data_IF_553654464252
#
_entry.id   IF_553654464252
#
_cell.length_a   1.000
_cell.length_b   1.000
_cell.length_c   1.000
_cell.angle_alpha   90.00
_cell.angle_beta   90.00
_cell.angle_gamma   90.00
#
_symmetry.space_group_name_H-M   'P 1'
#
loop_
_entity.id
_entity.type
_entity.pdbx_description
1 polymer ?
#
# COMPACT_ATOMS: atom_id res chain seq x y z
N UNK A 1 23.63 23.72 -7.55
CA UNK A 1 23.12 22.23 -7.56
C UNK A 1 22.38 21.92 -8.89
N UNK A 2 23.08 20.90 -9.19
CA UNK A 2 23.22 19.86 -10.55
C UNK A 2 22.00 19.59 -11.12
N UNK A 3 21.52 19.51 -12.42
CA UNK A 3 20.46 19.17 -12.66
C UNK A 3 19.71 17.99 -12.33
N UNK A 4 18.71 17.56 -11.98
CA UNK A 4 18.64 16.29 -11.71
C UNK A 4 17.64 15.85 -12.34
N UNK A 5 16.88 16.47 -13.97
CA UNK A 5 16.40 16.04 -14.82
C UNK A 5 16.63 15.34 -16.07
N UNK A 6 16.13 14.30 -16.23
CA UNK A 6 16.50 13.31 -17.39
C UNK A 6 16.29 14.60 -18.61
N UNK A 7 17.30 13.99 -19.42
CA UNK A 7 16.86 14.87 -21.02
C UNK A 7 16.74 13.98 -21.97
N UNK A 8 15.37 14.34 -22.86
CA UNK A 8 15.30 13.62 -23.79
C UNK A 8 16.77 12.76 -24.58
N UNK A 9 17.60 13.22 -24.81
CA UNK A 9 19.02 12.39 -25.23
C UNK A 9 19.85 11.69 -24.26
N UNK A 10 19.45 11.44 -23.01
CA UNK A 10 19.70 11.07 -22.42
C UNK A 10 18.70 9.62 -21.99
N UNK A 11 17.45 9.77 -22.34
CA UNK A 11 16.62 8.77 -22.65
C UNK A 11 16.94 7.64 -23.52
N UNK A 12 17.31 8.55 -24.68
CA UNK A 12 17.67 7.72 -26.20
C UNK A 12 18.81 7.23 -25.78
N UNK A 13 20.11 7.27 -25.12
CA UNK A 13 21.30 6.74 -25.01
C UNK A 13 21.29 5.57 -23.54
N UNK A 14 20.09 5.45 -22.99
CA UNK A 14 20.09 5.26 -21.88
C UNK A 14 19.15 3.57 -21.81
N UNK A 15 18.25 4.23 -22.52
CA UNK A 15 17.27 3.00 -23.85
C UNK A 15 18.19 2.21 -24.91
N UNK A 16 18.51 2.71 -25.28
CA UNK A 16 19.08 2.41 -26.53
C UNK A 16 18.06 2.33 -27.53
N UNK A 17 17.68 3.42 -27.36
CA UNK A 17 15.98 4.13 -28.02
C UNK A 17 16.44 4.66 -29.57
N UNK A 18 15.29 4.58 -30.44
CA UNK A 18 15.75 5.37 -31.28
C UNK A 18 14.56 6.39 -31.49
N UNK A 19 15.09 7.71 -31.61
CA UNK A 19 14.40 8.87 -31.71
C UNK A 19 13.29 9.03 -33.21
N UNK A 20 12.18 9.05 -32.96
CA UNK A 20 11.58 8.84 -34.48
C UNK A 20 11.13 10.42 -34.62
N UNK A 21 11.05 11.23 -33.50
CA UNK A 21 10.49 12.72 -34.05
C UNK A 21 11.42 13.38 -32.97
N UNK A 22 11.84 14.32 -32.63
CA UNK A 22 12.68 15.48 -32.21
C UNK A 22 11.61 16.92 -31.95
N UNK A 23 10.99 16.67 -30.80
CA UNK A 23 10.47 18.06 -30.11
C UNK A 23 11.05 19.18 -30.19
N UNK A 24 10.89 20.23 -29.84
CA UNK A 24 11.43 21.68 -29.55
C UNK A 24 12.06 21.65 -27.80
N UNK A 25 10.94 21.55 -26.82
CA UNK A 25 11.30 20.67 -25.67
C UNK A 25 12.02 19.92 -24.85
N UNK A 26 12.31 20.10 -24.35
CA UNK A 26 13.45 18.60 -24.02
C UNK A 26 13.65 18.57 -22.18
N UNK A 27 13.00 19.48 -21.67
CA UNK A 27 12.46 19.54 -20.20
C UNK A 27 10.83 18.51 -19.93
N UNK A 28 11.55 17.47 -19.02
CA UNK A 28 10.41 16.54 -19.08
C UNK A 28 9.94 16.94 -17.22
N UNK A 29 8.91 17.14 -17.39
CA UNK A 29 8.23 17.56 -15.92
C UNK A 29 7.86 16.29 -15.12
N UNK A 30 6.79 14.92 -15.70
CA UNK A 30 6.89 13.71 -15.11
C UNK A 30 7.11 12.74 -15.83
N UNK A 31 6.98 11.43 -15.41
CA UNK A 31 7.03 10.24 -16.47
C UNK A 31 5.56 9.60 -16.27
N UNK A 32 4.71 9.43 -17.27
CA UNK A 32 3.04 9.11 -16.72
C UNK A 32 2.87 7.66 -17.74
N UNK A 33 2.24 6.73 -17.14
CA UNK A 33 1.82 5.75 -17.36
C UNK A 33 -0.30 5.73 -18.16
N UNK A 34 -0.97 6.86 -17.29
CA UNK A 34 -2.03 6.82 -17.80
C UNK A 34 -2.40 8.60 -18.17
N UNK A 35 -3.01 8.02 -19.17
CA UNK A 35 -3.35 9.43 -20.29
C UNK A 35 -4.44 10.42 -19.33
N UNK A 36 -5.52 9.50 -18.37
CA UNK A 36 -6.01 10.17 -17.74
C UNK A 36 -5.45 11.76 -16.56
N UNK A 37 -4.18 11.15 -16.15
CA UNK A 37 -3.41 11.94 -15.58
C UNK A 37 -1.86 12.93 -16.43
N UNK A 38 -2.46 12.70 -17.54
CA UNK A 38 -1.37 13.25 -18.25
C UNK A 38 -1.41 15.06 -18.14
N UNK A 39 -0.28 15.77 -18.00
CA UNK A 39 -0.20 17.27 -17.39
C UNK A 39 0.70 17.54 -18.84
N UNK A 40 0.74 19.13 -19.10
CA UNK A 40 1.80 19.48 -20.38
C UNK A 40 2.73 19.22 -20.14
N UNK A 41 3.52 18.96 -20.64
CA UNK A 41 5.36 18.51 -20.45
C UNK A 41 5.68 17.15 -19.57
N UNK A 42 4.23 16.34 -19.99
CA UNK A 42 4.52 15.16 -18.96
C UNK A 42 5.40 14.61 -19.90
N UNK A 43 6.27 13.10 -19.67
CA UNK A 43 6.58 12.18 -21.04
C UNK A 43 5.79 10.99 -20.94
N UNK A 44 4.91 10.49 -21.75
CA UNK A 44 3.75 9.59 -21.70
C UNK A 44 5.11 8.23 -22.09
N UNK A 45 4.55 7.46 -21.19
CA UNK A 45 5.32 5.85 -20.77
C UNK A 45 4.04 4.86 -21.74
N UNK A 46 3.87 4.39 -22.96
CA UNK A 46 3.11 3.70 -23.17
C UNK A 46 3.24 2.36 -23.22
N UNK A 47 2.50 1.93 -21.91
CA UNK A 47 2.37 0.54 -21.71
C UNK A 47 1.59 -0.43 -22.59
N UNK A 48 2.44 -2.11 -22.45
CA UNK A 48 1.36 -2.40 -23.50
C UNK A 48 0.02 -2.97 -22.78
N UNK A 49 -0.92 -2.81 -24.23
CA UNK A 49 -2.59 -2.70 -23.40
C UNK A 49 -3.05 -4.27 -23.82
N UNK A 50 -3.43 -4.55 -23.32
CA UNK A 50 -4.87 -6.19 -23.44
C UNK A 50 -5.63 -6.12 -24.64
N UNK A 51 -5.91 -4.97 -24.95
CA UNK A 51 -6.77 -4.37 -25.66
C UNK A 51 -6.24 -4.35 -27.49
N UNK A 52 -4.56 -4.32 -27.16
CA UNK A 52 -3.88 -3.54 -28.30
C UNK A 52 -3.94 -2.12 -28.52
N UNK A 53 -4.02 -1.01 -27.49
CA UNK A 53 -4.72 0.53 -27.60
C UNK A 53 -3.80 1.47 -27.51
N UNK A 54 -2.63 1.00 -27.83
CA UNK A 54 -1.00 1.62 -27.59
C UNK A 54 -1.07 3.15 -28.16
N UNK A 55 -1.55 2.79 -29.43
CA UNK A 55 -1.17 3.93 -30.52
C UNK A 55 -2.30 4.67 -30.62
N UNK A 56 -3.38 4.63 -29.71
CA UNK A 56 -4.82 5.75 -29.29
C UNK A 56 -4.42 6.06 -28.30
N UNK A 57 -3.50 5.54 -27.39
CA UNK A 57 -3.37 6.11 -25.89
C UNK A 57 -1.83 6.83 -26.29
N UNK A 58 -1.46 6.69 -27.09
CA UNK A 58 0.16 7.72 -27.64
C UNK A 58 -0.96 8.99 -28.09
N UNK A 59 -2.04 9.01 -29.00
CA UNK A 59 -2.64 10.15 -29.93
C UNK A 59 -3.05 10.75 -28.96
N UNK A 60 -3.65 10.01 -27.39
CA UNK A 60 -4.63 10.78 -26.26
C UNK A 60 -3.36 11.91 -25.59
N UNK A 61 -2.48 10.99 -25.23
CA UNK A 61 -1.31 11.56 -24.35
C UNK A 61 -0.99 13.00 -25.23
N UNK A 62 -0.60 12.48 -26.37
CA UNK A 62 0.10 14.25 -27.86
C UNK A 62 -1.00 15.22 -27.56
N UNK A 63 -2.32 14.37 -27.60
CA UNK A 63 -3.24 15.49 -27.61
C UNK A 63 -3.37 16.26 -26.40
N UNK A 64 -3.43 15.72 -25.38
CA UNK A 64 -3.20 16.61 -23.76
C UNK A 64 -2.12 17.14 -23.84
N UNK A 65 -1.28 17.29 -24.52
CA UNK A 65 0.01 18.46 -24.23
C UNK A 65 1.41 17.53 -23.65
N UNK A 66 1.36 15.91 -23.58
CA UNK A 66 2.42 15.22 -23.42
C UNK A 66 3.63 16.57 -24.49
N UNK A 67 4.79 16.29 -23.98
CA UNK A 67 5.46 16.38 -24.36
C UNK A 67 6.50 15.61 -25.42
N UNK A 68 6.06 14.29 -25.68
CA UNK A 68 6.82 13.26 -26.04
C UNK A 68 5.76 11.93 -25.64
N UNK A 69 6.39 10.57 -26.14
CA UNK A 69 6.35 9.26 -25.55
C UNK A 69 7.21 8.48 -25.70
N UNK A 70 7.26 7.56 -24.91
CA UNK A 70 8.54 6.49 -24.85
C UNK A 70 7.15 5.14 -25.42
N UNK A 71 7.73 4.22 -26.03
CA UNK A 71 6.99 3.12 -26.74
C UNK A 71 8.00 1.89 -27.49
N UNK A 72 7.00 0.75 -27.37
CA UNK A 72 7.70 -0.74 -28.47
C UNK A 72 7.14 -0.64 -29.32
N UNK A 73 6.03 0.31 -29.96
CA UNK A 73 5.41 0.56 -31.21
C UNK A 73 5.91 1.00 -32.30
N UNK A 74 5.93 0.33 -33.19
CA UNK A 74 5.99 1.61 -34.71
C UNK A 74 4.92 1.96 -34.70
N UNK A 75 5.61 3.93 -34.56
CA UNK A 75 4.25 4.48 -34.60
C UNK A 75 3.90 5.01 -36.13
N UNK A 76 2.75 5.29 -36.50
CA UNK A 76 2.60 5.80 -37.59
C UNK A 76 2.97 7.03 -38.36
N UNK A 77 3.66 7.06 -39.66
CA UNK A 77 4.05 8.56 -39.89
C UNK A 77 3.09 9.57 -39.84
N UNK A 78 1.66 9.40 -39.87
CA UNK A 78 0.74 10.02 -39.87
C UNK A 78 0.69 11.35 -38.37
N UNK A 79 1.01 10.07 -37.27
CA UNK A 79 1.51 10.93 -35.85
C UNK A 79 2.38 11.37 -36.25
N UNK A 80 3.60 11.51 -36.58
CA UNK A 80 5.14 11.26 -36.63
C UNK A 80 4.63 12.86 -37.16
N UNK A 81 4.22 12.96 -38.13
CA UNK A 81 4.41 14.61 -39.01
C UNK A 81 3.52 14.73 -38.32
N UNK A 82 2.21 14.58 -37.90
CA UNK A 82 1.23 15.62 -36.80
C UNK A 82 1.71 15.74 -35.63
N UNK A 83 2.65 15.23 -35.11
CA UNK A 83 2.92 16.00 -33.85
C UNK A 83 4.89 15.73 -34.03
N UNK A 84 4.77 16.38 -35.21
CA UNK A 84 6.64 16.72 -34.99
C UNK A 84 7.15 17.61 -34.51
N UNK A 85 6.39 18.29 -33.39
CA UNK A 85 6.83 19.17 -32.37
C UNK A 85 7.40 18.43 -30.97
N UNK A 86 6.54 17.07 -31.30
CA UNK A 86 7.07 16.19 -29.92
C UNK A 86 8.20 15.08 -29.61
N UNK A 87 8.39 14.52 -28.60
CA UNK A 87 9.75 13.67 -28.99
C UNK A 87 8.65 11.94 -28.34
N UNK A 88 9.28 11.86 -29.73
CA UNK A 88 8.55 10.45 -29.95
C UNK A 88 9.87 9.07 -30.28
N UNK A 89 9.87 8.07 -28.99
CA UNK A 89 10.96 7.23 -28.79
C UNK A 89 10.61 6.14 -28.72
N UNK A 90 11.43 5.20 -30.14
CA UNK A 90 11.07 3.72 -29.43
C UNK A 90 11.72 2.91 -29.46
N UNK A 91 11.29 2.08 -28.32
CA UNK A 91 12.78 1.60 -27.33
C UNK A 91 12.13 -0.09 -27.71
N UNK A 92 13.11 -0.65 -27.41
CA UNK A 92 13.35 -2.75 -27.83
C UNK A 92 12.10 -3.09 -26.60
N UNK A 93 12.36 -2.23 -25.40
CA UNK A 93 11.49 -3.20 -24.23
C UNK A 93 11.15 -2.04 -23.07
N UNK A 94 10.34 -1.73 -23.01
CA UNK A 94 9.67 -0.28 -22.68
C UNK A 94 9.89 -0.63 -20.73
N UNK A 95 9.68 -1.36 -20.46
CA UNK A 95 9.82 -1.93 -19.02
C UNK A 95 11.40 -2.38 -18.70
N UNK A 96 12.25 -2.59 -19.17
CA UNK A 96 13.48 -2.75 -19.09
C UNK A 96 14.03 -1.32 -19.10
N UNK A 97 13.45 -0.40 -19.55
CA UNK A 97 14.06 1.15 -20.18
C UNK A 97 13.18 1.76 -19.20
N UNK A 98 12.18 1.66 -18.90
CA UNK A 98 11.64 2.99 -17.63
C UNK A 98 12.61 1.76 -16.26
N UNK A 99 12.87 0.89 -16.07
CA UNK A 99 13.94 0.34 -15.05
C UNK A 99 15.65 0.72 -15.02
N UNK A 100 15.61 0.79 -16.14
CA UNK A 100 17.24 1.35 -16.89
C UNK A 100 17.36 3.18 -15.95
N UNK A 101 16.14 3.82 -16.77
CA UNK A 101 15.91 5.20 -16.28
C UNK A 101 15.93 5.26 -14.67
N UNK A 102 15.30 4.58 -14.25
CA UNK A 102 14.75 4.76 -12.86
C UNK A 102 16.28 4.62 -11.85
N UNK A 103 16.90 3.24 -12.07
CA UNK A 103 18.18 2.95 -11.56
C UNK A 103 19.19 4.61 -12.00
N UNK A 104 18.98 4.91 -13.32
CA UNK A 104 20.17 6.42 -13.52
C UNK A 104 19.47 7.29 -12.83
N UNK A 105 18.24 7.59 -12.46
CA UNK A 105 17.67 8.56 -11.84
C UNK A 105 18.24 8.73 -10.38
N UNK A 106 17.57 7.40 -9.85
CA UNK A 106 17.85 7.41 -8.93
C UNK A 106 19.54 7.66 -8.03
N UNK A 107 20.40 7.28 -8.78
CA UNK A 107 22.17 7.31 -8.39
C UNK A 107 22.32 9.01 -8.31
N UNK A 108 21.29 9.72 -9.23
CA UNK A 108 21.59 11.31 -8.87
C UNK A 108 21.34 11.91 -7.14
N UNK A 109 20.67 10.78 -6.47
CA UNK A 109 20.25 11.45 -4.98
C UNK A 109 21.28 10.37 -3.81
N UNK A 110 22.21 11.32 -3.50
CA UNK A 110 22.78 10.42 -2.01
C UNK A 110 21.95 11.17 -0.65
N UNK A 111 20.40 10.15 -0.63
CA UNK A 111 19.47 10.14 0.59
C UNK A 111 19.16 9.47 1.56
N UNK A 112 18.52 9.58 2.67
CA UNK A 112 18.37 8.45 3.10
C UNK A 112 16.92 7.84 1.89
N UNK A 113 16.51 6.56 1.88
CA UNK A 113 15.87 5.93 0.97
C UNK A 113 15.41 4.49 1.48
N UNK A 114 13.98 4.82 2.56
CA UNK A 114 13.59 3.45 3.18
C UNK A 114 12.24 3.18 1.96
N UNK A 115 13.07 1.17 1.69
CA UNK A 115 11.93 1.02 1.20
C UNK A 115 11.05 -0.55 2.12
N UNK A 116 10.30 -0.73 1.86
CA UNK A 116 9.08 -0.96 2.87
C UNK A 116 8.35 -2.37 2.03
N UNK A 117 8.58 -3.49 2.42
CA UNK A 117 7.57 -4.89 2.56
C UNK A 117 7.15 -5.37 3.25
N UNK A 118 6.27 -6.34 3.18
CA UNK A 118 5.36 -7.08 4.51
C UNK A 118 4.21 -7.77 3.43
N UNK A 119 3.43 -8.61 4.38
CA UNK A 119 2.52 -9.17 4.21
C UNK A 119 1.08 -8.34 4.27
N UNK A 120 1.03 -7.40 5.27
CA UNK A 120 -0.35 -6.49 5.80
C UNK A 120 0.74 -4.97 6.30
N UNK A 121 -0.05 -4.07 6.14
CA UNK A 121 0.29 -2.78 6.52
C UNK A 121 1.62 -1.68 6.24
N UNK A 122 2.15 -2.23 5.21
CA UNK A 122 3.11 -1.76 4.35
C UNK A 122 2.39 -0.08 4.08
N UNK A 123 1.62 -0.10 3.47
CA UNK A 123 0.94 1.59 2.62
C UNK A 123 1.11 2.37 4.19
N UNK A 124 0.11 1.97 5.21
CA UNK A 124 -0.02 2.23 6.49
C UNK A 124 1.27 2.50 7.13
N UNK A 125 1.98 1.81 7.18
CA UNK A 125 3.53 2.16 7.58
C UNK A 125 3.85 2.96 6.76
N UNK A 126 4.13 3.10 5.55
CA UNK A 126 4.63 3.99 4.78
C UNK A 126 4.06 5.09 4.77
N UNK A 127 2.79 5.83 5.03
CA UNK A 127 2.66 6.53 4.62
C UNK A 127 3.01 7.54 6.66
N UNK A 128 2.93 6.87 7.76
CA UNK A 128 3.18 7.47 9.10
C UNK A 128 5.41 7.65 8.97
N UNK A 129 5.98 6.36 8.67
CA UNK A 129 7.28 6.59 8.25
C UNK A 129 7.37 7.99 7.29
N UNK A 130 6.54 8.10 6.26
CA UNK A 130 7.07 9.41 5.97
C UNK A 130 6.94 10.67 6.20
N UNK A 131 5.30 10.45 7.08
CA UNK A 131 4.86 12.00 8.08
C UNK A 131 6.06 12.31 9.06
N UNK A 132 6.49 11.01 9.50
CA UNK A 132 7.49 11.22 10.66
C UNK A 132 8.60 11.79 9.91
N UNK A 133 9.51 11.81 8.50
CA UNK A 133 10.44 12.04 7.97
C UNK A 133 9.96 13.39 7.46
N UNK A 134 8.93 13.74 7.51
CA UNK A 134 8.78 15.37 7.16
C UNK A 134 8.99 16.08 7.73
N UNK A 135 9.11 15.26 9.16
CA UNK A 135 9.56 16.23 10.15
C UNK A 135 10.86 17.44 10.32
N UNK A 136 12.14 16.54 9.42
CA UNK A 136 13.06 16.88 9.08
C UNK A 136 13.70 16.77 7.43
N UNK A 137 12.67 16.39 6.63
CA UNK A 137 12.98 15.62 4.74
C UNK A 137 11.99 16.49 4.60
N UNK A 138 12.49 16.96 3.01
CA UNK A 138 11.33 17.22 2.09
C UNK A 138 11.57 15.50 1.32
N UNK A 139 10.13 15.41 1.79
CA UNK A 139 10.14 13.50 1.11
C UNK A 139 9.05 13.21 0.19
N UNK A 140 9.89 12.27 -0.75
CA UNK A 140 8.94 11.99 -1.84
C UNK A 140 8.71 10.16 -0.95
N UNK A 141 7.25 9.75 -0.82
CA UNK A 141 6.63 8.14 -1.61
C UNK A 141 6.38 7.89 -2.64
N UNK A 142 5.81 6.19 -2.06
CA UNK A 142 5.20 5.78 -3.10
C UNK A 142 3.92 6.32 -3.17
N UNK A 143 3.43 6.91 -4.19
CA UNK A 143 1.71 6.84 -4.19
C UNK A 143 0.87 5.85 -4.77
N UNK A 144 -0.70 5.86 -4.16
CA UNK A 144 -1.16 5.01 -4.49
C UNK A 144 -0.71 3.42 -4.48
N UNK A 145 -0.84 2.33 -5.18
CA UNK A 145 -0.46 1.08 -5.47
C UNK A 145 0.84 1.05 -6.42
N UNK A 146 1.42 2.00 -6.23
CA UNK A 146 3.00 1.96 -7.60
C UNK A 146 4.21 1.32 -6.93
N UNK A 147 3.64 0.37 -6.37
CA UNK A 147 4.71 -0.60 -5.30
C UNK A 147 5.32 -2.16 -6.46
N UNK A 148 5.14 -1.92 -7.70
CA UNK A 148 5.76 -3.19 -8.47
C UNK A 148 6.72 -3.07 -9.54
N UNK A 149 7.16 -3.25 -10.49
CA UNK A 149 8.08 -3.28 -11.46
C UNK A 149 7.96 -2.60 -12.10
N UNK A 150 6.29 -1.68 -12.30
CA UNK A 150 6.51 -0.19 -13.45
C UNK A 150 6.26 0.41 -11.91
N UNK A 151 5.74 0.50 -11.01
CA UNK A 151 5.31 1.39 -10.30
C UNK A 151 6.54 1.99 -9.39
N UNK A 152 7.26 1.31 -9.25
CA UNK A 152 8.81 1.74 -8.43
C UNK A 152 9.53 2.52 -9.06
N UNK A 153 9.98 2.09 -10.41
CA UNK A 153 10.27 2.68 -11.68
C UNK A 153 9.86 4.44 -11.98
N UNK A 154 8.50 4.51 -12.01
CA UNK A 154 7.87 5.50 -11.97
C UNK A 154 7.69 6.59 -11.07
N UNK A 155 7.61 6.02 -10.05
CA UNK A 155 7.57 6.81 -8.76
C UNK A 155 9.22 7.20 -8.67
N UNK A 156 10.04 6.38 -8.86
CA UNK A 156 11.46 7.26 -8.83
C UNK A 156 11.93 8.31 -10.20
N UNK A 157 11.18 7.90 -11.22
CA UNK A 157 11.52 9.12 -12.08
C UNK A 157 10.95 10.15 -11.97
N UNK A 158 9.74 10.08 -10.97
CA UNK A 158 8.82 11.77 -10.66
C UNK A 158 9.69 12.56 -9.41
N UNK A 159 10.90 11.66 -8.77
CA UNK A 159 11.13 12.60 -7.58
C UNK A 159 11.65 13.81 -8.23
N UNK A 160 11.34 14.98 -7.13
CA UNK A 160 11.77 16.06 -7.71
C UNK A 160 12.98 16.36 -7.17
N UNK A 161 13.75 17.86 -8.04
CA UNK A 161 15.15 18.01 -7.07
C UNK A 161 15.77 18.27 -6.18
N UNK A 162 14.67 18.65 -5.39
CA UNK A 162 14.89 19.14 -3.82
C UNK A 162 14.28 18.49 -2.90
N UNK A 163 14.45 17.33 -3.07
CA UNK A 163 13.91 16.11 -2.16
C UNK A 163 15.17 15.61 -1.44
N UNK A 164 14.94 15.00 -0.37
CA UNK A 164 16.17 14.33 0.53
C UNK A 164 15.59 13.42 1.42
N UNK A 165 14.68 12.94 0.78
CA UNK A 165 14.60 11.41 1.68
C UNK A 165 13.35 11.02 0.82
N UNK A 166 13.48 9.07 1.01
CA UNK A 166 12.29 9.17 0.08
C UNK A 166 11.65 7.91 0.61
N UNK A 167 10.56 7.38 0.56
CA UNK A 167 9.76 5.67 1.32
C UNK A 167 9.28 5.25 -0.15
N UNK A 168 10.11 4.30 -0.30
CA UNK A 168 9.59 3.36 -1.71
C UNK A 168 9.32 1.99 -1.28
N UNK A 169 7.61 1.97 -1.23
CA UNK A 169 7.01 0.34 -0.89
C UNK A 169 7.15 -0.32 -2.20
N UNK A 170 7.28 -1.87 -1.82
CA UNK A 170 7.73 -2.49 -2.66
C UNK A 170 6.25 -4.10 -2.60
N UNK A 171 5.77 -4.47 -3.56
CA UNK A 171 4.82 -5.34 -3.45
C UNK A 171 5.11 -6.22 -4.25
N UNK A 172 4.84 -7.70 -4.06
CA UNK A 172 5.56 -8.62 -4.78
C UNK A 172 4.17 -9.85 -5.03
N UNK A 173 4.16 -10.26 -5.64
CA UNK A 173 3.36 -12.22 -5.95
C UNK A 173 4.21 -13.49 -6.45
N UNK A 174 5.54 -12.92 -6.90
CA UNK A 174 6.50 -13.93 -7.04
C UNK A 174 8.03 -13.64 -6.42
N UNK A 175 8.32 -14.79 -6.32
CA UNK A 175 9.91 -14.98 -6.08
C UNK A 175 10.77 -14.02 -7.29
N UNK A 176 11.84 -13.00 -6.78
CA UNK A 176 12.11 -12.19 -7.54
C UNK A 176 11.95 -10.74 -7.83
N UNK A 177 10.85 -10.61 -7.51
CA UNK A 177 9.82 -9.68 -7.77
C UNK A 177 10.79 -8.14 -6.89
N UNK A 178 10.77 -8.68 -5.31
CA UNK A 178 11.47 -7.61 -4.48
C UNK A 178 12.95 -7.27 -4.69
N UNK A 179 13.78 -8.47 -5.30
CA UNK A 179 15.02 -8.33 -5.84
C UNK A 179 14.91 -7.50 -7.01
N UNK A 180 14.04 -7.35 -8.36
CA UNK A 180 14.13 -6.24 -9.10
C UNK A 180 14.22 -4.93 -8.38
N UNK A 181 13.12 -4.85 -8.08
CA UNK A 181 12.81 -3.25 -7.25
C UNK A 181 13.84 -2.65 -5.92
N UNK A 182 14.41 -3.58 -5.33
CA UNK A 182 15.34 -2.91 -4.14
C UNK A 182 16.50 -2.90 -4.97
N UNK A 183 17.12 -3.68 -5.95
CA UNK A 183 18.25 -2.86 -7.20
C UNK A 183 17.84 -1.70 -7.62
N UNK A 184 16.18 -1.68 -8.31
CA UNK A 184 16.66 -0.30 -8.38
C UNK A 184 16.23 0.88 -7.74
N UNK A 185 15.80 1.07 -6.23
CA UNK A 185 15.44 1.70 -5.46
C UNK A 185 17.23 1.98 -5.04
N UNK A 186 17.82 1.14 -4.89
CA UNK A 186 19.09 0.79 -3.53
C UNK A 186 18.77 1.74 -2.17
N UNK A 187 18.14 0.57 -1.42
CA UNK A 187 17.75 1.47 0.21
C UNK A 187 18.71 1.77 0.45
N UNK A 188 18.63 2.25 1.85
CA UNK A 188 19.43 2.68 3.32
C UNK A 188 19.16 2.27 4.14
N UNK A 189 17.58 2.14 4.50
CA UNK A 189 17.18 1.19 5.19
C UNK A 189 16.11 0.17 4.60
N UNK A 190 15.86 -0.63 4.51
CA UNK A 190 15.49 -1.99 4.96
C UNK A 190 13.75 -2.05 5.91
N UNK A 191 12.65 -2.06 5.58
CA UNK A 191 11.85 -2.32 6.78
C UNK A 191 10.70 -3.53 6.05
N UNK A 192 10.49 -4.97 6.88
CA UNK A 192 9.54 -5.72 6.75
C UNK A 192 8.55 -5.85 7.87
N UNK A 193 7.20 -5.31 7.47
CA UNK A 193 6.30 -5.06 8.57
C UNK A 193 5.98 -6.84 9.35
N UNK A 194 5.68 -7.49 8.46
CA UNK A 194 5.30 -9.03 8.73
C UNK A 194 5.40 -9.99 7.42
N UNK A 195 5.29 -11.26 8.58
CA UNK A 195 5.11 -12.32 7.23
C UNK A 195 4.03 -12.82 8.01
N UNK A 196 2.71 -12.71 6.61
CA UNK A 196 1.09 -13.24 7.10
C UNK A 196 1.32 -13.96 5.81
N UNK A 197 -0.14 -14.65 5.46
CA UNK A 197 -0.79 -15.59 4.73
C UNK A 197 -0.77 -14.81 3.08
N UNK A 198 -0.58 -13.12 3.07
CA UNK A 198 -1.14 -12.58 1.39
C UNK A 198 -0.23 -13.68 0.41
N UNK A 199 -0.85 -13.71 -0.49
CA UNK A 199 -0.11 -14.57 -1.43
C UNK A 199 0.29 -15.63 -1.42
N UNK A 200 -0.13 -16.39 -0.19
CA UNK A 200 0.41 -17.97 0.06
C UNK A 200 0.08 -19.04 -1.27
N UNK A 201 -1.14 -18.51 -1.88
CA UNK A 201 -1.70 -19.12 -3.11
C UNK A 201 -0.59 -19.34 -4.08
N UNK A 202 -0.08 -18.18 -4.49
CA UNK A 202 1.28 -18.17 -5.14
C UNK A 202 2.56 -18.36 -5.27
N UNK A 203 2.64 -18.44 -3.61
CA UNK A 203 4.24 -18.81 -3.04
C UNK A 203 4.24 -20.42 -2.67
N UNK A 204 3.03 -20.71 -2.07
CA UNK A 204 2.67 -21.78 -1.35
C UNK A 204 2.88 -22.11 -0.10
N UNK A 205 4.12 -21.58 0.69
CA UNK A 205 3.96 -21.45 2.42
C UNK A 205 4.64 -19.94 2.89
N UNK A 206 4.23 -19.97 3.96
CA UNK A 206 5.20 -18.85 4.82
C UNK A 206 6.42 -18.79 4.72
N UNK A 207 7.47 -19.70 4.37
CA UNK A 207 8.54 -19.72 4.33
C UNK A 207 8.91 -18.98 3.29
N UNK A 208 8.72 -19.28 2.05
CA UNK A 208 8.61 -18.82 0.75
C UNK A 208 8.25 -17.50 0.58
N UNK A 209 7.07 -16.96 1.23
CA UNK A 209 6.76 -15.53 1.53
C UNK A 209 8.19 -14.64 2.10
N UNK A 210 8.59 -15.48 3.26
CA UNK A 210 9.88 -14.68 3.94
C UNK A 210 11.31 -14.22 3.10
N UNK A 211 11.38 -15.80 2.48
CA UNK A 211 12.42 -15.74 1.33
C UNK A 211 12.03 -14.52 0.21
N UNK A 212 11.20 -14.67 0.00
CA UNK A 212 10.70 -13.46 -0.96
C UNK A 212 10.89 -11.88 -0.62
N UNK A 213 10.49 -11.83 0.50
CA UNK A 213 10.31 -10.19 1.56
C UNK A 213 12.13 -10.15 1.46
N UNK A 214 12.57 -10.60 2.37
CA UNK A 214 14.04 -10.96 2.47
C UNK A 214 14.90 -10.95 1.35
N UNK A 215 14.08 -10.55 0.12
CA UNK A 215 14.99 -10.34 -1.41
C UNK A 215 15.36 -8.38 -1.29
N UNK A 216 14.59 -8.17 -0.36
CA UNK A 216 14.95 -6.58 -0.08
C UNK A 216 16.30 -6.38 0.33
N UNK A 217 17.18 -7.19 1.00
CA UNK A 217 18.17 -6.93 0.94
C UNK A 217 19.44 -6.98 0.24
N UNK A 218 19.01 -7.44 -0.65
CA UNK A 218 19.69 -7.86 -2.19
C UNK A 218 20.46 -6.48 -2.89
N UNK A 219 19.65 -5.45 -2.60
CA UNK A 219 19.48 -3.76 -3.19
C UNK A 219 19.75 -3.23 -1.66
N UNK A 220 20.05 -3.43 -0.50
CA UNK A 220 20.15 -2.75 0.38
C UNK A 220 22.06 -2.18 0.41
N UNK A 221 21.94 -0.89 0.55
CA UNK A 221 23.23 -0.37 0.60
C UNK A 221 24.31 -0.77 2.09
N UNK A 222 25.51 -0.74 1.58
CA UNK A 222 26.47 -1.04 2.49
C UNK A 222 26.55 -0.35 3.25
N UNK A 223 26.28 -1.26 4.61
CA UNK A 223 26.32 -0.64 6.10
C UNK A 223 24.83 0.18 6.24
N UNK A 224 23.70 -0.21 5.35
CA UNK A 224 22.44 0.12 5.55
C UNK A 224 21.88 -0.70 6.62
N UNK A 225 20.26 -0.82 6.91
CA UNK A 225 20.14 -1.49 8.53
C UNK A 225 18.63 -1.66 7.81
N UNK A 226 18.48 -2.78 8.58
CA UNK A 226 17.32 -3.93 8.59
C UNK A 226 16.01 -3.44 9.64
N UNK A 227 15.24 -2.77 10.20
CA UNK A 227 13.98 -2.71 10.62
C UNK A 227 13.15 -3.76 10.42
N UNK A 228 12.52 -4.82 11.63
CA UNK A 228 11.42 -6.37 11.64
C UNK A 228 10.87 -5.36 12.83
N UNK A 229 9.42 -6.45 12.49
CA UNK A 229 8.81 -6.33 13.85
C UNK A 229 9.61 -8.02 14.55
N UNK A 230 9.85 -7.84 16.24
CA UNK A 230 10.09 -8.88 16.42
C UNK A 230 9.24 -9.83 17.18
N UNK A 231 8.04 -9.50 17.06
CA UNK A 231 6.70 -10.28 17.82
C UNK A 231 6.12 -11.22 16.56
N UNK A 232 6.73 -10.71 15.19
CA UNK A 232 6.44 -11.73 14.05
C UNK A 232 7.12 -13.31 14.16
N UNK A 233 6.58 -14.08 14.56
CA UNK A 233 7.02 -15.56 14.49
C UNK A 233 8.44 -16.07 13.04
N UNK A 234 7.98 -15.34 12.25
CA UNK A 234 9.02 -15.75 10.78
C UNK A 234 9.81 -14.76 10.87
N UNK A 235 10.02 -13.29 10.77
CA UNK A 235 11.03 -12.67 11.31
C UNK A 235 11.80 -12.45 12.98
N UNK A 236 11.68 -12.67 13.38
CA UNK A 236 12.10 -13.14 14.85
C UNK A 236 13.64 -13.45 14.71
N UNK A 237 13.80 -14.68 14.09
CA UNK A 237 14.96 -15.62 13.96
C UNK A 237 15.71 -15.39 12.08
N UNK A 238 14.77 -14.11 11.44
CA UNK A 238 15.55 -14.27 9.84
C UNK A 238 16.59 -14.46 10.04
N UNK A 239 17.36 -14.74 9.07
CA UNK A 239 18.83 -14.38 8.62
C UNK A 239 18.64 -13.37 7.76
N UNK A 240 19.53 -11.58 8.38
CA UNK A 240 19.34 -10.73 7.96
C UNK A 240 21.01 -10.41 7.44
N UNK A 241 22.33 -11.47 7.39
CA UNK A 241 23.17 -11.34 6.36
C UNK A 241 24.18 -10.77 7.48
N UNK A 242 24.85 -9.78 7.09
CA UNK A 242 25.93 -8.73 7.40
C UNK A 242 24.91 -7.49 7.95
N UNK A 243 23.81 -7.31 7.67
CA UNK A 243 23.54 -5.77 7.64
C UNK A 243 22.74 -5.67 9.56
N UNK A 244 22.70 -4.42 9.94
CA UNK A 244 22.38 -4.50 11.41
C UNK A 244 21.01 -4.42 11.27
N UNK A 245 20.41 -5.12 12.28
CA UNK A 245 19.22 -5.56 12.83
C UNK A 245 18.80 -4.83 13.82
N UNK A 246 17.39 -3.72 13.69
CA UNK A 246 16.60 -3.21 14.48
C UNK A 246 15.55 -3.77 14.58
N UNK A 247 14.72 -3.95 15.36
CA UNK A 247 13.67 -4.74 16.11
C UNK A 247 12.68 -3.20 17.28
N UNK A 248 11.25 -3.60 16.70
CA UNK A 248 10.75 -3.28 16.99
C UNK A 248 9.20 -4.51 17.44
N UNK A 249 8.72 -4.09 18.84
CA UNK A 249 7.27 -4.96 19.08
C UNK A 249 6.88 -4.42 20.30
N UNK A 250 5.69 -5.73 20.63
CA UNK A 250 4.65 -5.01 21.84
C UNK A 250 5.04 -6.38 22.87
N UNK A 251 5.41 -7.49 22.49
CA UNK A 251 5.55 -8.53 23.32
C UNK A 251 6.74 -9.13 23.57
N UNK A 252 7.70 -9.15 22.68
CA UNK A 252 9.46 -9.36 22.80
C UNK A 252 10.27 -8.54 22.94
N UNK A 253 11.03 -8.78 23.71
CA UNK A 253 12.36 -7.56 24.09
C UNK A 253 12.68 -7.03 22.17
N UNK A 254 12.52 -5.83 22.33
CA UNK A 254 13.00 -5.14 21.52
C UNK A 254 13.84 -3.83 21.41
N UNK A 255 14.34 -3.12 20.35
CA UNK A 255 14.88 -1.97 20.31
C UNK A 255 13.92 -1.05 20.79
N UNK A 256 13.16 -0.69 19.93
CA UNK A 256 11.71 -0.07 20.41
C UNK A 256 10.10 -0.63 20.76
N UNK A 257 10.20 -1.02 21.61
CA UNK A 257 8.81 -1.27 22.21
C UNK A 257 7.51 -0.62 23.21
N UNK A 258 6.76 -0.97 23.09
CA UNK A 258 5.56 -0.18 23.51
C UNK A 258 5.12 -1.21 24.71
N UNK A 259 4.70 0.07 25.88
CA UNK A 259 4.28 -0.57 27.14
C UNK A 259 3.12 0.00 27.67
N UNK A 260 1.89 0.02 28.80
CA UNK A 260 1.30 0.41 29.03
C UNK A 260 0.15 0.78 27.73
N UNK A 261 -0.32 0.11 26.85
CA UNK A 261 -1.02 -0.04 25.90
C UNK A 261 -2.68 0.42 26.58
N UNK A 262 -2.83 1.26 25.80
CA UNK A 262 -4.73 1.91 26.01
C UNK A 262 -5.19 2.10 24.61
N UNK A 263 -6.30 1.66 24.49
CA UNK A 263 -6.87 1.55 23.31
C UNK A 263 -8.55 2.16 23.25
N UNK A 264 -8.03 3.58 22.86
CA UNK A 264 -9.42 4.36 22.77
C UNK A 264 -10.33 4.37 21.40
N UNK A 265 -11.45 5.14 20.88
CA UNK A 265 -12.19 4.66 20.17
C UNK A 265 -11.86 5.40 18.93
N UNK A 266 -10.80 6.48 19.32
CA UNK A 266 -10.08 7.40 17.54
C UNK A 266 -8.60 7.10 17.60
N UNK A 267 -8.13 6.64 18.78
CA UNK A 267 -7.10 6.82 18.92
C UNK A 267 -5.95 5.82 20.03
N UNK A 268 -5.01 4.98 19.57
CA UNK A 268 -4.35 4.35 20.95
C UNK A 268 -3.00 4.94 21.17
N UNK A 269 -2.76 4.84 22.76
CA UNK A 269 -1.93 5.47 23.46
C UNK A 269 -1.17 4.37 24.18
N UNK A 270 0.28 4.51 24.34
CA UNK A 270 1.40 3.52 24.55
C UNK A 270 2.46 4.22 25.89
N UNK A 271 3.75 4.14 25.85
CA UNK A 271 4.30 4.57 26.63
C UNK A 271 6.02 3.72 25.75
N UNK A 272 6.52 3.58 25.57
CA UNK A 272 7.84 3.53 25.09
C UNK A 272 9.09 4.38 25.64
N UNK A 273 10.08 3.65 25.75
CA UNK A 273 11.50 4.89 26.56
C UNK A 273 12.12 4.47 25.21
N UNK A 274 12.77 6.05 25.03
CA UNK A 274 13.71 6.64 24.01
C UNK A 274 14.96 7.38 24.60
N UNK A 275 16.00 7.59 24.11
CA UNK A 275 17.48 8.42 24.93
C UNK A 275 16.98 8.49 26.23
N UNK A 276 16.47 7.37 26.86
CA UNK A 276 16.72 6.83 28.40
C UNK A 276 15.37 7.75 29.12
N UNK A 277 14.73 8.29 28.27
CA UNK A 277 13.66 8.97 28.91
C UNK A 277 12.41 8.10 28.51
N UNK A 278 11.05 8.16 29.40
CA UNK A 278 10.08 7.60 28.85
C UNK A 278 8.78 8.76 28.30
N UNK A 279 8.22 8.31 26.84
CA UNK A 279 8.06 9.11 26.20
C UNK A 279 6.53 8.12 25.98
N UNK A 280 5.36 9.28 25.96
CA UNK A 280 4.12 9.02 25.60
C UNK A 280 3.95 9.03 24.49
N UNK A 281 3.15 8.46 23.55
CA UNK A 281 2.70 8.12 21.77
C UNK A 281 1.25 8.04 21.94
N UNK A 282 0.78 8.90 21.08
CA UNK A 282 -0.47 8.94 20.55
C UNK A 282 -0.50 8.33 18.88
N UNK A 283 -1.23 7.80 18.70
CA UNK A 283 -1.48 7.02 17.55
C UNK A 283 -3.16 7.40 16.66
N UNK A 284 -3.35 8.70 16.44
CA UNK A 284 -4.74 8.85 15.71
C UNK A 284 -5.49 7.88 15.34
N UNK A 285 -4.97 6.56 15.58
CA UNK A 285 -6.00 5.49 14.99
C UNK A 285 -5.92 4.22 16.14
N UNK A 286 -7.07 3.63 15.89
CA UNK A 286 -6.86 2.51 16.57
C UNK A 286 -6.73 1.21 16.16
N UNK A 287 -6.24 -0.12 17.00
CA UNK A 287 -6.28 -1.10 16.73
C UNK A 287 -4.15 -1.15 16.86
N UNK A 288 -4.03 -2.91 17.28
CA UNK A 288 -3.10 -2.97 17.64
C UNK A 288 -1.86 -2.85 16.67
N UNK A 289 -1.96 -2.86 14.90
CA UNK A 289 -1.65 -2.56 14.25
C UNK A 289 -1.06 -1.43 13.97
N UNK A 290 -1.94 -0.88 14.15
CA UNK A 290 -1.45 1.31 14.01
C UNK A 290 -0.23 0.99 15.26
N UNK A 291 -0.21 0.77 16.56
CA UNK A 291 1.37 0.66 17.28
C UNK A 291 2.39 -0.30 16.32
N UNK A 292 1.96 -0.82 15.86
CA UNK A 292 3.52 -1.61 15.35
C UNK A 292 4.07 -0.28 14.26
N UNK A 293 3.02 -0.46 13.49
CA UNK A 293 3.16 1.00 12.10
C UNK A 293 3.89 2.11 12.84
N UNK A 294 3.74 2.78 14.60
CA UNK A 294 4.01 3.59 14.78
C UNK A 294 5.27 3.49 15.19
N UNK A 295 5.79 2.30 16.05
CA UNK A 295 6.88 1.82 16.36
C UNK A 295 7.71 1.66 15.80
N UNK A 296 7.93 0.59 13.95
CA UNK A 296 7.92 0.98 12.99
C UNK A 296 8.78 2.26 12.46
N UNK A 297 8.00 3.47 12.26
CA UNK A 297 7.81 4.92 12.49
C UNK A 297 9.20 5.26 12.84
N UNK A 298 9.00 5.02 14.53
CA UNK A 298 9.99 5.54 15.54
C UNK A 298 11.32 4.96 15.30
N UNK A 299 11.32 3.62 14.53
CA UNK A 299 13.05 3.14 14.60
C UNK A 299 13.67 3.68 13.34
N UNK A 300 13.02 3.73 12.45
CA UNK A 300 13.05 5.00 11.06
C UNK A 300 13.20 5.88 11.64
N UNK A 301 12.72 6.93 11.91
CA UNK A 301 13.01 8.22 12.30
C UNK A 301 14.13 8.38 13.26
N UNK A 302 14.78 7.54 14.29
CA UNK A 302 15.80 7.51 15.40
C UNK A 302 16.48 7.28 14.23
N UNK A 303 16.86 6.12 13.62
CA UNK A 303 17.68 5.74 12.44
C UNK A 303 18.31 7.02 11.39
N UNK A 304 17.00 7.90 11.20
CA UNK A 304 17.41 9.25 10.43
C UNK A 304 18.21 10.07 10.97
N UNK A 305 18.40 10.33 12.17
CA UNK A 305 18.58 11.23 13.44
C UNK A 305 17.37 11.77 13.54
N UNK A 306 15.98 11.69 13.36
CA UNK A 306 15.05 12.60 13.62
C UNK A 306 14.89 12.99 14.79
N UNK A 307 14.83 14.08 16.10
CA UNK A 307 14.58 14.10 17.35
C UNK A 307 13.58 13.79 17.95
N UNK A 308 13.42 12.96 18.69
CA UNK A 308 12.23 12.83 19.54
C UNK A 308 10.73 13.42 19.79
N UNK A 309 10.74 14.52 19.90
CA UNK A 309 9.81 15.10 19.86
C UNK A 309 9.20 15.67 18.74
N UNK A 310 9.93 15.05 16.65
CA UNK A 310 9.71 15.88 15.81
C UNK A 310 9.37 14.06 15.44
N UNK A 311 9.70 12.98 15.90
CA UNK A 311 9.15 11.89 15.99
C UNK A 311 7.72 11.48 16.45
N UNK A 312 7.64 12.10 17.98
CA UNK A 312 6.10 11.93 18.80
C UNK A 312 5.27 13.06 17.64
N UNK A 313 5.76 14.19 17.30
CA UNK A 313 4.96 15.09 16.53
C UNK A 313 4.36 14.16 15.24
N UNK A 314 5.32 13.65 14.03
CA UNK A 314 5.05 12.93 13.10
C UNK A 314 3.73 12.26 13.15
N UNK A 315 3.78 11.02 14.25
CA UNK A 315 3.30 10.34 14.05
C UNK A 315 1.39 11.14 14.54
N UNK A 316 1.65 11.74 15.61
CA UNK A 316 0.20 12.33 16.38
C UNK A 316 -0.29 12.84 14.90
N UNK A 317 0.48 13.76 13.96
CA UNK A 317 -0.51 13.81 12.89
C UNK A 317 -0.25 12.95 11.58
N UNK A 318 -0.69 12.02 12.16
CA UNK A 318 -0.60 10.93 11.02
C UNK A 318 -2.21 11.00 10.70
N UNK A 319 -2.29 11.11 9.25
CA UNK A 319 -3.45 10.99 8.47
C UNK A 319 -3.65 9.30 7.54
N UNK A 320 -4.74 8.61 7.63
CA UNK A 320 -4.75 7.26 7.01
C UNK A 320 -5.26 7.33 6.04
N UNK A 321 -5.17 6.63 5.18
CA UNK A 321 -4.83 6.20 3.41
C UNK A 321 -6.64 6.10 3.38
N UNK A 322 -7.09 6.43 2.53
CA UNK A 322 -8.79 5.62 1.95
C UNK A 322 -8.96 4.75 1.97
N UNK A 323 -9.82 3.90 2.20
CA UNK A 323 -10.04 2.47 2.06
C UNK A 323 -9.33 1.27 2.84
N UNK A 324 -8.71 1.94 4.10
CA UNK A 324 -7.37 1.31 4.80
C UNK A 324 -7.98 1.14 6.26
N UNK A 325 -8.72 0.64 6.86
CA UNK A 325 -9.20 0.91 8.56
C UNK A 325 -9.87 2.32 8.60
N UNK A 326 -10.66 3.17 7.45
CA UNK A 326 -10.73 4.48 7.71
C UNK A 326 -12.23 4.45 8.27
N UNK A 327 -11.87 5.42 9.47
CA UNK A 327 -13.48 5.34 9.90
C UNK A 327 -13.92 6.31 9.83
N UNK A 328 -15.78 6.47 9.28
CA UNK A 328 -16.27 7.49 9.44
C UNK A 328 -17.33 7.27 10.31
N UNK A 329 -17.96 8.38 10.61
CA UNK A 329 -19.45 8.56 11.64
C UNK A 329 -20.46 9.20 10.59
N UNK A 330 -21.30 8.72 9.92
CA UNK A 330 -22.45 9.44 9.55
C UNK A 330 -23.57 8.46 9.44
N UNK A 331 -24.54 9.00 9.17
CA UNK A 331 -25.79 8.75 9.47
C UNK A 331 -26.03 8.00 10.68
N UNK A 332 -25.47 8.38 11.78
CA UNK A 332 -25.76 7.88 13.23
C UNK A 332 -25.03 6.43 13.02
N UNK A 333 -24.24 6.07 12.15
CA UNK A 333 -23.10 5.18 12.15
C UNK A 333 -21.98 5.19 12.52
N UNK A 334 -21.28 4.08 12.51
CA UNK A 334 -19.93 3.87 12.85
C UNK A 334 -19.22 3.28 12.01
N UNK A 335 -18.74 3.41 9.97
CA UNK A 335 -18.68 3.04 9.60
C UNK A 335 -16.39 2.38 8.93
N UNK A 336 -16.11 1.53 9.58
CA UNK A 336 -14.84 1.50 8.84
C UNK A 336 -14.87 0.68 7.30
N UNK A 337 -14.16 1.30 6.56
CA UNK A 337 -13.72 1.17 5.56
C UNK A 337 -12.67 0.95 5.04
N UNK A 338 -12.08 -0.92 5.32
CA UNK A 338 -11.43 -1.32 5.23
C UNK A 338 -11.32 -2.47 3.85
N UNK A 339 -11.76 -1.66 2.87
CA UNK A 339 -12.18 -2.66 1.43
C UNK A 339 -10.65 -2.28 0.14
N UNK A 340 -9.83 -2.20 0.21
CA UNK A 340 -8.44 -2.31 -0.83
C UNK A 340 -8.15 -3.42 -0.98
N UNK A 341 -7.64 -4.65 -0.09
CA UNK A 341 -7.16 -5.36 0.03
C UNK A 341 -7.38 -6.37 1.36
N UNK A 342 -7.75 -8.07 0.89
CA UNK A 342 -8.03 -8.78 2.24
C UNK A 342 -7.18 -10.22 2.39
N UNK A 343 -6.81 -10.26 3.30
CA UNK A 343 -6.00 -11.29 3.59
C UNK A 343 -6.59 -11.99 5.04
N UNK A 344 -6.32 -13.45 5.54
CA UNK A 344 -6.77 -13.52 6.73
C UNK A 344 -6.21 -12.48 8.44
N UNK A 345 -4.67 -12.41 7.98
CA UNK A 345 -4.11 -11.51 9.04
C UNK A 345 -4.48 -10.20 9.10
N UNK A 346 -5.30 -9.66 7.97
CA UNK A 346 -5.92 -8.54 7.94
C UNK A 346 -7.91 -8.27 8.16
N UNK A 347 -8.09 -9.19 7.73
CA UNK A 347 -9.63 -9.54 8.53
C UNK A 347 -9.33 -9.77 9.96
N UNK A 348 -8.89 -10.42 10.51
CA UNK A 348 -8.42 -10.68 11.85
C UNK A 348 -8.26 -9.12 12.54
N UNK A 349 -7.52 -8.31 12.36
CA UNK A 349 -7.01 -7.06 12.66
C UNK A 349 -8.46 -6.11 12.79
N UNK A 350 -8.94 -6.62 11.60
CA UNK A 350 -10.30 -5.02 11.28
C UNK A 350 -11.30 -5.64 12.23
N UNK A 351 -11.40 -7.28 12.41
CA UNK A 351 -12.25 -7.76 13.30
C UNK A 351 -12.23 -7.38 14.67
N UNK A 352 -10.94 -7.24 14.94
CA UNK A 352 -10.70 -6.76 16.65
C UNK A 352 -10.72 -5.22 16.65
N UNK A 353 -10.81 -3.86 15.59
CA UNK A 353 -11.05 -3.10 15.85
C UNK A 353 -12.62 -2.70 15.74
N UNK A 354 -13.48 -3.66 15.15
CA UNK A 354 -14.59 -3.50 14.98
C UNK A 354 -15.23 -3.96 16.59
N UNK A 355 -14.69 -4.61 17.18
CA UNK A 355 -15.12 -5.65 18.51
C UNK A 355 -15.16 -4.01 19.42
N UNK A 356 -13.71 -3.59 19.87
CA UNK A 356 -13.34 -2.11 20.36
C UNK A 356 -14.27 -0.77 19.81
N UNK A 357 -15.06 -0.46 19.33
CA UNK A 357 -15.55 0.17 18.83
C UNK A 357 -16.64 0.68 19.71
N UNK A 358 -17.09 1.47 20.11
CA UNK A 358 -17.91 2.14 21.02
C UNK A 358 -19.35 2.28 20.22
N UNK A 359 -20.53 1.44 20.21
CA UNK A 359 -21.40 1.38 19.54
C UNK A 359 -22.52 -0.02 20.05
N UNK A 360 -23.92 0.25 19.54
CA UNK A 360 -24.58 -0.71 20.15
C UNK A 360 -24.16 -2.42 19.49
N UNK A 361 -24.43 -2.29 18.10
CA UNK A 361 -24.41 -3.30 17.66
C UNK A 361 -22.48 -3.91 16.58
N UNK A 362 -22.46 -5.00 16.47
CA UNK A 362 -21.30 -4.89 15.92
C UNK A 362 -21.61 -5.23 14.62
N UNK A 363 -21.52 -4.85 13.50
CA UNK A 363 -21.73 -5.31 11.96
C UNK A 363 -20.71 -5.68 11.26
N UNK A 364 -20.68 -7.58 10.34
CA UNK A 364 -19.24 -7.10 9.78
C UNK A 364 -19.73 -7.95 8.10
N UNK A 365 -19.38 -6.95 7.30
CA UNK A 365 -19.93 -7.32 5.61
C UNK A 365 -18.25 -7.66 5.41
N UNK A 366 -18.14 -9.55 5.11
CA UNK A 366 -16.85 -9.51 4.73
C UNK A 366 -17.20 -10.04 3.31
N UNK A 367 -16.03 -9.71 2.60
CA UNK A 367 -16.21 -10.67 1.00
C UNK A 367 -14.93 -11.47 0.77
N UNK A 368 -14.42 -12.20 -0.29
CA UNK A 368 -13.62 -12.78 -1.16
C UNK A 368 -12.87 -12.32 0.08
N UNK A 369 -11.53 -13.46 0.14
CA UNK A 369 -10.33 -13.36 -0.01
C UNK A 369 -9.74 -13.90 -1.14
N UNK A 370 -9.21 -13.36 -2.07
CA UNK A 370 -8.48 -13.60 -3.70
C UNK A 370 -6.96 -14.23 -3.74
N UNK A 371 -6.54 -15.01 -4.28
CA UNK A 371 -5.16 -15.21 -4.50
C UNK A 371 -4.26 -16.19 -3.09
N UNK A 372 -5.51 -16.79 -2.69
CA UNK A 372 -5.27 -17.87 -1.64
C UNK A 372 -5.21 -19.59 -1.92
N UNK A 373 -5.46 -19.55 -3.31
CA UNK A 373 -4.84 -21.05 -3.98
C UNK A 373 -6.00 -22.36 -3.05
N UNK A 374 -5.09 -23.32 -2.70
CA UNK A 374 -5.84 -24.18 -1.87
C UNK A 374 -6.03 -24.00 -0.39
N UNK A 375 -5.48 -22.86 -0.21
CA UNK A 375 -5.39 -22.17 1.66
C UNK A 375 -6.79 -21.55 1.90
N UNK A 376 -7.53 -21.20 0.25
CA UNK A 376 -8.52 -20.26 0.37
C UNK A 376 -9.81 -21.07 1.72
N UNK A 377 -10.34 -22.18 1.38
CA UNK A 377 -11.09 -22.86 2.10
C UNK A 377 -10.84 -22.88 3.80
N UNK A 378 -9.56 -22.95 4.40
CA UNK A 378 -9.04 -23.05 5.41
C UNK A 378 -9.02 -21.81 6.12
N UNK A 379 -8.43 -20.44 5.48
CA UNK A 379 -8.12 -19.59 5.90
C UNK A 379 -9.75 -18.43 5.84
N UNK A 380 -10.44 -18.80 4.90
CA UNK A 380 -12.05 -18.58 5.14
C UNK A 380 -12.54 -19.03 6.72
N UNK A 381 -12.61 -20.20 6.74
CA UNK A 381 -13.11 -20.62 7.86
C UNK A 381 -11.95 -20.22 9.15
N UNK A 382 -10.87 -20.14 8.88
CA UNK A 382 -10.21 -19.21 10.38
C UNK A 382 -11.03 -17.89 10.76
N UNK A 383 -11.70 -17.41 9.47
CA UNK A 383 -12.03 -15.39 9.57
C UNK A 383 -13.37 -15.58 10.13
N UNK A 384 -13.95 -17.11 9.99
CA UNK A 384 -15.27 -17.46 10.44
C UNK A 384 -15.05 -17.09 12.49
N UNK A 385 -14.10 -18.22 12.67
CA UNK A 385 -13.66 -18.16 13.84
C UNK A 385 -13.31 -17.39 14.63
N UNK A 386 -12.45 -16.26 13.61
CA UNK A 386 -12.36 -14.71 14.41
C UNK A 386 -13.60 -13.84 14.64
N UNK A 387 -14.69 -14.18 13.76
CA UNK A 387 -15.81 -13.52 13.90
C UNK A 387 -16.86 -14.33 15.19
N UNK A 388 -16.71 -15.49 15.02
CA UNK A 388 -17.37 -15.87 16.42
C UNK A 388 -17.12 -15.47 17.99
N UNK A 389 -15.67 -15.31 17.85
CA UNK A 389 -14.34 -14.91 18.77
C UNK A 389 -14.43 -13.76 19.18
N UNK A 390 -14.73 -12.65 18.12
CA UNK A 390 -15.03 -11.46 18.75
C UNK A 390 -16.80 -10.84 18.77
N UNK A 391 -17.66 -11.91 18.76
CA UNK A 391 -19.04 -11.68 19.08
C UNK A 391 -19.86 -10.62 18.21
N UNK A 392 -19.52 -10.85 17.16
CA UNK A 392 -19.92 -9.61 16.13
C UNK A 392 -21.49 -10.36 15.99
N UNK A 393 -22.16 -9.35 15.95
CA UNK A 393 -23.85 -9.77 15.93
C UNK A 393 -24.48 -10.19 14.95
N UNK A 394 -24.13 -9.53 13.86
CA UNK A 394 -24.66 -9.40 12.30
C UNK A 394 -23.30 -9.82 11.52
N UNK A 395 -23.24 -10.82 10.80
CA UNK A 395 -22.65 -11.51 9.85
C UNK A 395 -23.07 -11.07 8.38
N UNK A 396 -22.72 -10.39 7.56
CA UNK A 396 -22.79 -10.42 6.09
C UNK A 396 -21.57 -11.10 5.24
N UNK A 397 -21.99 -12.07 4.90
CA UNK A 397 -20.83 -12.29 3.86
C UNK A 397 -21.58 -12.11 2.30
N UNK A 398 -20.73 -11.95 0.99
CA UNK A 398 -20.66 -11.85 -0.18
C UNK A 398 -19.78 -12.59 -0.92
N UNK A 399 -19.65 -13.10 -1.76
CA UNK A 399 -18.72 -14.41 -2.98
C UNK A 399 -19.46 -15.59 -2.34
N UNK A 400 -18.55 -16.76 -3.40
CA UNK A 400 -18.42 -18.10 -3.56
C UNK A 400 -17.34 -18.36 -2.39
N UNK A 401 -16.23 -18.02 -1.81
CA UNK A 401 -15.47 -18.38 -0.95
C UNK A 401 -16.15 -18.09 0.42
N UNK A 402 -16.21 -17.02 0.34
CA UNK A 402 -17.12 -15.71 2.03
C UNK A 402 -17.50 -16.86 2.72
N UNK A 403 -18.48 -17.58 1.59
CA UNK A 403 -19.44 -19.01 2.63
C UNK A 403 -19.02 -19.96 3.45
N UNK A 404 -17.28 -19.99 2.97
CA UNK A 404 -17.05 -20.92 4.57
C UNK A 404 -16.82 -20.05 5.59
N UNK A 405 -16.72 -18.55 5.79
CA UNK A 405 -16.31 -17.84 6.45
C UNK A 405 -17.83 -17.90 7.51
N UNK A 406 -19.36 -17.66 6.65
CA UNK A 406 -20.64 -17.60 7.18
C UNK A 406 -21.04 -19.24 8.33
N UNK A 407 -20.44 -20.27 7.26
CA UNK A 407 -20.36 -21.52 7.65
C UNK A 407 -19.99 -21.52 9.12
N UNK A 408 -18.58 -21.46 9.31
CA UNK A 408 -17.82 -21.50 10.33
C UNK A 408 -18.32 -20.68 11.30
N UNK A 409 -18.80 -19.61 11.30
CA UNK A 409 -19.18 -18.71 12.10
C UNK A 409 -20.70 -19.18 12.46
N UNK A 410 -21.25 -19.93 12.33
CA UNK A 410 -22.89 -20.49 12.37
C UNK A 410 -22.31 -21.83 13.42
N UNK A 411 -21.85 -22.34 13.02
CA UNK A 411 -21.16 -23.59 13.34
C UNK A 411 -20.78 -23.24 14.87
N UNK A 412 -20.03 -21.68 15.01
CA UNK A 412 -19.34 -21.83 16.28
C UNK A 412 -20.32 -20.59 17.05
N UNK A 413 -21.85 -20.71 16.77
CA UNK A 413 -22.95 -19.95 17.38
C UNK A 413 -23.10 -18.28 17.22
N UNK A 414 -22.32 -17.79 16.11
CA UNK A 414 -23.08 -16.38 15.22
C UNK A 414 -24.47 -16.78 14.80
N UNK A 415 -24.87 -15.96 16.17
CA UNK A 415 -26.64 -15.99 15.73
C UNK A 415 -27.14 -15.34 14.00
N UNK A 416 -26.87 -14.66 13.90
CA UNK A 416 -27.67 -13.24 12.60
C UNK A 416 -26.07 -13.55 11.56
N UNK A 417 -26.50 -14.46 10.64
CA UNK A 417 -25.57 -14.32 9.20
C UNK A 417 -26.71 -14.82 8.42
N UNK A 418 -25.92 -13.79 7.53
CA UNK A 418 -26.68 -13.58 5.67
C UNK A 418 -25.10 -13.73 4.72
N UNK A 419 -25.90 -14.38 4.00
CA UNK A 419 -24.85 -14.94 2.83
C UNK A 419 -25.83 -14.33 1.34
N UNK A 420 -24.46 -13.79 0.46
CA UNK A 420 -25.25 -12.87 -0.65
C UNK A 420 -24.21 -13.07 -1.96
N UNK A 421 -24.70 -13.26 -2.96
CA UNK A 421 -23.62 -12.77 -3.99
C UNK A 421 -23.43 -12.38 -4.45
N UNK A 422 -24.28 -10.95 -4.42
CA UNK A 422 -23.78 -9.60 -4.56
C UNK A 422 -23.66 -8.69 -3.89
N UNK A 423 -23.50 -7.50 -4.28
CA UNK A 423 -23.37 -6.26 -3.43
C UNK A 423 -24.61 -5.71 -3.04
N UNK A 424 -25.30 -5.83 -4.48
CA UNK A 424 -26.87 -4.85 -4.20
C UNK A 424 -27.93 -5.81 -3.25
N UNK A 425 -27.67 -7.58 -3.49
CA UNK A 425 -28.09 -8.24 -2.64
C UNK A 425 -27.90 -7.92 -0.88
N UNK A 426 -26.97 -7.79 -0.82
CA UNK A 426 -26.45 -7.09 0.49
C UNK A 426 -27.11 -5.51 0.86
N UNK A 427 -27.00 -4.81 0.17
CA UNK A 427 -27.17 -3.73 0.54
C UNK A 427 -29.00 -3.74 0.67
N UNK A 428 -29.40 -4.33 -0.02
CA UNK A 428 -31.12 -4.57 0.11
C UNK A 428 -30.93 -5.45 1.64
N UNK A 429 -30.35 -6.34 2.57
CA UNK A 429 -30.44 -6.87 3.15
C UNK A 429 -30.46 -5.70 4.30
N UNK A 430 -29.33 -4.79 4.13
CA UNK A 430 -28.72 -3.80 4.91
C UNK A 430 -29.82 -3.00 5.76
N UNK A 431 -30.52 -3.02 4.38
CA UNK A 431 -31.76 -1.69 4.67
C UNK A 431 -32.61 -2.45 5.74
N UNK A 432 -32.54 -3.46 6.01
CA UNK A 432 -33.69 -4.25 6.72
C UNK A 432 -33.08 -4.35 8.34
N UNK A 433 -31.92 -4.32 8.65
CA UNK A 433 -31.24 -4.88 9.77
C UNK A 433 -30.08 -3.95 10.32
N UNK A 434 -30.16 -2.87 9.42
CA UNK A 434 -29.27 -1.36 10.12
C UNK A 434 -30.06 -0.93 10.99
N UNK A 435 -29.42 -0.41 12.48
CA UNK A 435 -29.68 0.53 13.40
C UNK A 435 -28.93 1.95 13.73
N UNK A 436 -29.02 2.84 14.09
CA UNK A 436 -28.60 4.00 14.55
C UNK A 436 -27.89 3.59 15.83
N UNK A 437 -26.21 3.83 15.34
CA UNK A 437 -25.27 3.57 16.52
C UNK A 437 -24.75 2.24 16.53
N UNK A 438 -25.03 1.58 15.01
CA UNK A 438 -24.02 0.52 14.85
C UNK A 438 -23.04 0.77 14.58
N UNK A 439 -21.58 -0.44 14.53
CA UNK A 439 -20.78 -0.13 13.70
C UNK A 439 -21.08 -1.31 12.91
N UNK A 440 -20.31 -0.72 11.92
CA UNK A 440 -20.51 -1.68 10.47
C UNK A 440 -18.79 -1.66 10.55
N UNK A 441 -18.43 -2.95 9.27
CA UNK A 441 -16.98 -3.13 8.82
C UNK A 441 -17.02 -3.70 7.47
N UNK A 442 -16.61 -2.99 6.31
CA UNK A 442 -16.39 -3.29 5.28
C UNK A 442 -15.05 -3.89 5.04
N UNK A 443 -15.05 -5.22 4.69
CA UNK A 443 -13.90 -5.85 4.57
C UNK A 443 -13.58 -6.86 3.11
N UNK A 444 -13.13 -6.51 1.80
CA UNK A 444 -13.04 -7.46 0.89
C UNK A 444 -11.60 -7.60 0.26
N UNK A 445 -11.12 -8.27 -0.64
CA UNK A 445 -10.24 -8.28 -2.05
C UNK A 445 -10.67 -7.14 -2.93
N UNK A 446 -9.93 -6.16 -3.25
CA UNK A 446 -10.24 -4.57 -4.09
C UNK A 446 -11.52 -5.21 -5.34
N UNK A 447 -11.26 -6.43 -5.75
CA UNK A 447 -12.09 -6.71 -6.74
C UNK A 447 -13.56 -7.28 -6.66
N UNK A 448 -13.86 -6.86 -5.45
CA UNK A 448 -15.38 -7.20 -4.55
C UNK A 448 -16.37 -6.09 -4.84
N UNK A 449 -15.58 -4.42 -5.08
CA UNK A 449 -15.83 -3.53 -5.47
C UNK A 449 -17.04 -3.21 -3.99
N UNK A 450 -16.83 -3.17 -2.87
CA UNK A 450 -17.39 -3.31 -1.54
C UNK A 450 -17.47 -1.42 -1.71
N UNK A 451 -16.87 -0.78 -2.59
CA UNK A 451 -17.55 1.41 -2.36
C UNK A 451 -18.72 1.12 -2.70
N UNK A 452 -19.70 -0.02 -3.46
CA UNK A 452 -20.92 0.41 -3.56
C UNK A 452 -21.65 0.25 -2.44
N UNK A 453 -21.17 -0.27 -1.31
CA UNK A 453 -21.73 -0.81 -0.06
C UNK A 453 -21.43 0.39 0.43
N UNK A 454 -20.24 1.07 0.80
CA UNK A 454 -19.50 1.94 1.57
C UNK A 454 -20.60 3.49 1.16
N UNK A 455 -20.95 3.51 -0.18
CA UNK A 455 -21.52 4.66 -1.26
C UNK A 455 -23.38 5.02 -0.56
N UNK A 456 -23.43 3.47 -0.13
CA UNK A 456 -24.98 3.33 0.07
C UNK A 456 -25.62 3.85 1.60
N UNK A 457 -24.33 2.98 2.41
CA UNK A 457 -24.12 3.80 3.86
C UNK A 457 -24.14 5.13 4.44
N UNK A 458 -23.50 5.82 3.53
CA UNK A 458 -22.96 6.82 3.44
C UNK A 458 -23.73 8.27 2.55
N UNK A 459 -24.75 7.60 2.01
CA UNK A 459 -25.86 8.51 1.38
C UNK A 459 -26.75 9.28 2.73
N UNK A 460 -27.30 10.50 1.98
CA UNK A 460 -27.79 11.47 2.95
C UNK A 460 -29.47 10.55 3.12
N UNK A 461 -29.68 9.88 2.14
CA UNK A 461 -31.20 9.28 2.64
C UNK A 461 -31.50 8.06 3.38
N UNK A 462 -30.12 7.23 3.68
CA UNK A 462 -29.94 6.06 4.21
C UNK A 462 -31.32 5.96 5.43
N UNK A 463 -32.29 6.61 5.94
CA UNK A 463 -32.87 6.26 6.89
C UNK A 463 -34.20 6.57 6.26
N UNK A 464 -34.80 7.78 5.38
CA UNK A 464 -35.96 7.46 4.22
C UNK A 464 -36.51 6.49 3.69
N UNK A 465 -35.62 5.37 3.31
CA UNK A 465 -35.62 4.42 2.69
C UNK A 465 -36.49 3.85 3.37
N UNK A 466 -36.04 3.24 4.81
CA UNK A 466 -36.51 2.23 5.46
C UNK A 466 -37.82 2.54 5.94
N UNK A 467 -38.45 3.57 5.56
CA UNK A 467 -40.14 3.74 6.24
C UNK A 467 -40.96 2.96 4.35
#
# INVERSE_FOLDING_TARGET
>A
MEDKNITVDKIVEICEGRLLSRGTVSTINAFCVDTRKINAKDMFVSLKSEKGEEIQHIKEALQKGAIGCITEKDVPEEIINKYKDRNIIKVKDIICSIQKLAIYKRKMYDIPVVAITGSVGKTSTKDIIANVLKQKFNVAKTEGNYNNHIGVPITILNWKENINAAVVEMGMNHLGEISVLTNIAKPTIAVITNIGTAHIGLLGSRENILKAKLEILEGLSKGGKIIINNDNDMLQNCDTKEYEKITYGIKNKSNYMAYDIERKDNCSEYKIKMDDKEEKIVVPQTGEHFIYNSLCAIAVGKTTGIKTNKIIEGIKTFKITEKRNETKEVNDLKIINDYYNASYDSMKAALEVLKNMKGNRKIAVLGDMLELGDYSENLHKKVGEEVAKNKIDILCTIGDLSKNIAKEAIKLGTKEVYQFKTNEECINKLKEVIKKKDCILLKASNRMNFGEISNYLQGENLWEEQN
#
